data_IF_939602642859
#
_entry.id   IF_939602642859
#
_cell.length_a   1.000
_cell.length_b   1.000
_cell.length_c   1.000
_cell.angle_alpha   90.00
_cell.angle_beta   90.00
_cell.angle_gamma   90.00
#
_symmetry.space_group_name_H-M   'P 1'
#
loop_
_entity.id
_entity.type
_entity.pdbx_description
1 polymer ?
#
# COMPACT_ATOMS: atom_id res chain seq x y z
N UNK A 1 -15.19 -6.65 -28.24
CA UNK A 1 -14.32 -6.12 -27.00
C UNK A 1 -13.84 -7.24 -26.08
N UNK A 2 -12.00 -7.40 -25.85
CA UNK A 2 -11.78 -8.60 -25.28
C UNK A 2 -12.04 -7.81 -23.85
N UNK A 3 -12.94 -9.07 -23.32
CA UNK A 3 -12.99 -9.13 -21.48
C UNK A 3 -10.94 -9.64 -21.41
N UNK A 4 -10.50 -9.22 -20.72
CA UNK A 4 -9.10 -9.79 -20.22
C UNK A 4 -9.67 -10.43 -19.15
N UNK A 5 -9.21 -11.60 -18.71
CA UNK A 5 -9.47 -12.57 -18.68
C UNK A 5 -9.87 -12.23 -16.80
N UNK A 6 -10.63 -12.16 -16.23
CA UNK A 6 -10.81 -11.58 -14.48
C UNK A 6 -10.18 -12.51 -13.66
N UNK A 7 -9.03 -13.36 -14.08
CA UNK A 7 -8.14 -14.30 -13.04
C UNK A 7 -6.87 -13.50 -13.03
N UNK A 8 -6.65 -12.78 -14.52
CA UNK A 8 -5.73 -11.67 -14.30
C UNK A 8 -5.39 -10.44 -13.60
N UNK A 9 -6.80 -10.25 -13.33
CA UNK A 9 -7.19 -8.69 -12.51
C UNK A 9 -7.36 -9.46 -11.23
N UNK A 10 -7.54 -10.40 -10.53
CA UNK A 10 -7.90 -10.87 -9.35
C UNK A 10 -6.28 -10.82 -8.68
N UNK A 11 -5.58 -11.76 -9.55
CA UNK A 11 -3.74 -11.82 -8.93
C UNK A 11 -2.67 -10.64 -9.44
N UNK A 12 -3.22 -9.53 -10.10
CA UNK A 12 -3.13 -8.23 -9.86
C UNK A 12 -3.52 -7.61 -8.96
N UNK A 13 -4.29 -7.31 -8.15
CA UNK A 13 -5.22 -7.02 -6.92
C UNK A 13 -4.49 -7.64 -6.13
N UNK A 14 -4.41 -9.20 -5.46
CA UNK A 14 -3.87 -9.54 -4.28
C UNK A 14 -2.24 -9.44 -4.47
N UNK A 15 -1.10 -9.12 -5.84
CA UNK A 15 -0.21 -8.78 -5.69
C UNK A 15 0.10 -7.36 -5.38
N UNK A 16 -0.87 -6.38 -5.51
CA UNK A 16 -1.12 -4.98 -5.10
C UNK A 16 -1.06 -4.87 -3.15
N UNK A 17 -2.01 -6.26 -2.83
CA UNK A 17 -2.52 -5.94 -1.61
C UNK A 17 -1.03 -6.50 -0.74
N UNK A 18 -0.30 -7.11 -1.17
CA UNK A 18 1.02 -7.88 -0.27
C UNK A 18 2.02 -7.07 -0.61
N UNK A 19 2.21 -6.03 -1.58
CA UNK A 19 2.71 -5.02 -1.95
C UNK A 19 2.18 -3.91 -0.79
N UNK A 20 1.22 -3.37 -0.41
CA UNK A 20 0.64 -2.42 0.45
C UNK A 20 1.25 -2.50 1.92
N UNK A 21 0.64 -4.28 2.06
CA UNK A 21 1.28 -4.78 3.70
C UNK A 21 2.44 -4.37 3.57
N UNK A 22 3.47 -5.12 3.11
CA UNK A 22 5.02 -4.82 3.17
C UNK A 22 5.29 -3.13 3.49
N UNK A 23 4.83 -2.53 2.41
CA UNK A 23 4.79 -0.91 2.78
C UNK A 23 4.08 -0.17 3.85
N UNK A 24 3.02 -0.69 4.70
CA UNK A 24 2.31 -0.74 5.74
C UNK A 24 3.61 -1.03 6.85
N UNK A 25 4.09 -2.53 6.78
CA UNK A 25 4.66 -2.62 8.08
C UNK A 25 6.18 -1.86 8.14
N UNK A 26 6.91 -2.01 7.02
CA UNK A 26 8.44 -1.02 6.50
C UNK A 26 7.82 0.25 7.32
N UNK A 27 6.51 0.48 7.18
CA UNK A 27 6.54 2.68 7.75
C UNK A 27 6.08 2.45 9.28
N UNK A 28 5.98 1.58 9.61
CA UNK A 28 5.56 1.07 11.03
C UNK A 28 7.26 0.78 11.68
N UNK A 29 7.86 -0.15 11.20
CA UNK A 29 9.45 -0.32 11.28
C UNK A 29 9.86 1.09 11.79
N UNK A 30 10.03 2.00 10.49
CA UNK A 30 10.70 3.23 10.14
C UNK A 30 10.90 3.95 11.58
N UNK A 31 9.07 4.10 11.55
CA UNK A 31 8.61 4.98 12.51
C UNK A 31 8.97 4.70 14.00
N UNK A 32 9.12 3.29 14.06
CA UNK A 32 9.24 3.05 15.53
C UNK A 32 10.86 2.64 15.97
N UNK A 33 11.54 2.68 15.04
CA UNK A 33 13.47 2.62 15.48
C UNK A 33 13.71 3.52 14.95
N UNK A 34 13.59 4.00 14.16
CA UNK A 34 14.68 5.47 13.55
C UNK A 34 14.15 6.93 14.00
N UNK A 35 15.56 7.24 14.32
CA UNK A 35 15.24 8.92 14.20
C UNK A 35 14.82 10.03 13.12
N UNK A 36 14.20 10.29 13.07
CA UNK A 36 13.62 11.01 11.26
C UNK A 36 13.51 12.56 11.85
N UNK A 37 13.88 13.01 10.99
CA UNK A 37 13.73 14.57 11.08
C UNK A 37 12.51 15.00 10.64
N UNK A 38 11.94 15.90 10.97
CA UNK A 38 10.49 16.35 10.77
C UNK A 38 9.78 16.06 9.48
N UNK A 39 10.67 16.32 8.75
CA UNK A 39 10.73 16.02 7.11
C UNK A 39 10.12 14.65 6.76
N UNK A 40 11.18 13.55 7.41
CA UNK A 40 11.11 12.29 7.41
C UNK A 40 9.88 11.89 8.11
N UNK A 41 9.57 12.14 9.60
CA UNK A 41 8.40 12.36 9.73
C UNK A 41 7.05 12.43 9.10
N UNK A 42 7.16 13.31 7.94
CA UNK A 42 5.68 13.83 7.52
C UNK A 42 5.74 13.19 6.36
N UNK A 43 6.99 12.62 5.65
CA UNK A 43 7.04 12.01 4.43
C UNK A 43 6.43 10.67 4.78
N UNK A 44 6.95 9.93 6.12
CA UNK A 44 6.34 8.27 6.24
C UNK A 44 4.78 8.36 6.70
N UNK A 45 4.39 9.48 7.01
CA UNK A 45 2.73 9.38 6.94
C UNK A 45 1.95 9.45 6.43
N UNK A 46 2.91 10.23 5.27
CA UNK A 46 2.16 10.25 4.24
C UNK A 46 2.07 9.43 3.10
N UNK A 47 3.62 8.61 2.57
CA UNK A 47 3.43 7.39 2.73
C UNK A 47 2.96 6.20 2.83
N UNK A 48 2.38 6.48 4.30
CA UNK A 48 1.20 5.37 5.46
C UNK A 48 -0.48 5.76 4.61
N UNK A 49 -0.04 6.95 4.62
CA UNK A 49 -1.64 7.94 4.31
C UNK A 49 -1.74 7.27 3.01
N UNK A 50 -1.11 7.43 1.85
CA UNK A 50 -1.16 6.95 0.60
C UNK A 50 -1.58 5.20 0.66
N UNK A 51 -0.78 4.24 0.98
CA UNK A 51 -0.69 3.11 0.94
C UNK A 51 -2.15 2.56 1.92
N UNK A 52 -2.77 3.28 3.00
CA UNK A 52 -3.96 2.92 3.25
C UNK A 52 -4.62 3.25 2.32
N UNK A 53 -5.05 4.51 1.38
CA UNK A 53 -6.10 4.84 0.99
C UNK A 53 -5.89 3.65 -0.40
N UNK A 54 -5.23 3.47 -1.39
CA UNK A 54 -4.98 2.47 -2.13
C UNK A 54 -5.54 1.16 -1.25
N UNK A 55 -5.01 0.88 -0.35
CA UNK A 55 -5.62 -0.82 0.31
C UNK A 55 -7.09 -0.70 0.30
N UNK A 56 -7.77 0.59 0.65
CA UNK A 56 -9.27 0.71 0.86
C UNK A 56 -9.81 0.32 -0.72
N UNK A 57 -9.40 0.88 -1.52
CA UNK A 57 -9.92 0.91 -3.04
C UNK A 57 -9.68 -0.57 -3.84
N UNK A 58 -8.35 -1.22 -3.06
CA UNK A 58 -8.81 -2.06 -4.07
C UNK A 58 -9.43 -3.65 -3.12
N UNK A 59 -9.85 -3.17 -1.70
CA UNK A 59 -11.19 -3.51 -1.34
C UNK A 59 -12.53 -3.74 -1.63
N UNK A 60 -12.50 -2.21 -2.99
CA UNK A 60 -13.99 -2.07 -3.27
C UNK A 60 -13.76 -2.43 -4.33
N UNK A 61 -12.80 -2.98 -4.96
CA UNK A 61 -12.83 -3.79 -6.45
C UNK A 61 -12.87 -4.81 -6.87
N UNK A 62 -13.01 -5.85 -5.16
CA UNK A 62 -13.44 -6.68 -5.06
C UNK A 62 -15.00 -7.43 -5.52
#
# INVERSE_FOLDING_TARGET
MQNAPRNKYSEIVEQCKQALTVIILSTDIIRTRETLSPEGKKCLQEIKSQAWRINRELKKAE
#
